data_IF_120436976444
#
_entry.id   IF_120436976444
#
_cell.length_a   1.000
_cell.length_b   1.000
_cell.length_c   1.000
_cell.angle_alpha   90.00
_cell.angle_beta   90.00
_cell.angle_gamma   90.00
#
_symmetry.space_group_name_H-M   'P 1'
#
loop_
_entity.id
_entity.type
_entity.pdbx_description
1 polymer ?
#
# COMPACT_ATOMS: atom_id res chain seq x y z
N UNK A 1 8.76 -16.84 6.86
CA UNK A 1 8.00 -16.26 7.76
C UNK A 1 8.77 -15.08 8.52
N UNK A 2 7.63 -14.12 9.44
CA UNK A 2 8.29 -13.49 10.48
C UNK A 2 9.31 -14.04 11.16
N UNK A 3 10.72 -12.91 11.14
CA UNK A 3 11.93 -13.64 11.88
C UNK A 3 12.37 -12.57 13.35
N UNK A 4 12.68 -13.33 14.43
CA UNK A 4 14.06 -12.54 15.61
C UNK A 4 15.12 -13.40 15.44
N UNK A 5 15.67 -12.63 16.12
CA UNK A 5 17.19 -13.21 16.05
C UNK A 5 17.80 -12.77 17.51
N UNK A 6 18.81 -13.56 17.52
CA UNK A 6 20.00 -13.49 18.78
C UNK A 6 21.36 -13.29 17.78
N UNK A 7 22.30 -12.41 18.27
CA UNK A 7 23.57 -11.74 17.64
C UNK A 7 24.44 -12.41 19.05
N UNK A 8 25.40 -13.36 18.46
CA UNK A 8 26.88 -13.71 19.19
C UNK A 8 28.12 -13.22 17.93
N UNK A 9 27.99 -11.71 18.43
CA UNK A 9 29.30 -11.48 17.74
C UNK A 9 30.94 -11.50 18.29
N UNK A 10 30.80 -12.31 19.69
CA UNK A 10 32.15 -13.30 19.90
C UNK A 10 32.72 -14.50 18.98
N UNK A 11 31.09 -15.23 18.57
CA UNK A 11 31.87 -16.38 17.79
C UNK A 11 31.31 -16.35 16.27
N UNK A 12 30.85 -14.64 16.11
CA UNK A 12 31.03 -14.59 14.48
C UNK A 12 29.62 -14.99 14.16
N UNK A 13 28.21 -14.93 14.65
CA UNK A 13 27.01 -15.73 14.59
C UNK A 13 26.24 -14.76 14.79
N UNK A 14 24.50 -15.04 13.85
CA UNK A 14 23.57 -14.42 13.80
C UNK A 14 22.58 -15.69 13.58
N UNK A 15 21.59 -16.08 14.67
CA UNK A 15 20.37 -16.90 14.53
C UNK A 15 19.08 -16.23 14.35
N UNK A 16 18.43 -16.74 12.98
CA UNK A 16 16.84 -16.38 13.00
C UNK A 16 16.51 -17.40 13.22
N UNK A 17 14.96 -17.38 14.57
CA UNK A 17 13.90 -18.07 14.45
C UNK A 17 13.04 -17.60 13.44
N UNK A 18 11.95 -18.31 12.97
CA UNK A 18 10.90 -18.18 12.55
C UNK A 18 9.65 -18.21 13.88
N UNK A 19 9.10 -16.70 13.57
CA UNK A 19 8.11 -16.69 14.92
C UNK A 19 6.68 -15.96 14.10
N UNK A 20 6.57 -16.57 12.83
CA UNK A 20 5.26 -16.21 12.07
C UNK A 20 5.09 -16.44 10.52
N UNK A 21 3.81 -16.58 10.45
CA UNK A 21 3.57 -16.92 8.50
C UNK A 21 3.22 -15.39 8.35
N UNK A 22 4.00 -15.40 6.68
CA UNK A 22 3.24 -14.45 6.42
C UNK A 22 2.94 -14.79 4.48
N UNK A 23 1.76 -14.66 4.97
CA UNK A 23 0.66 -14.81 3.50
C UNK A 23 0.09 -13.74 3.23
N UNK A 24 0.79 -12.99 1.74
CA UNK A 24 0.10 -11.77 1.25
C UNK A 24 -0.88 -12.12 0.25
N UNK A 25 -1.53 -13.45 0.10
CA UNK A 25 -2.79 -14.37 -0.56
C UNK A 25 -4.34 -13.87 -0.06
N UNK A 26 -3.93 -14.05 1.51
CA UNK A 26 -5.05 -14.01 2.77
C UNK A 26 -5.74 -12.52 1.97
N UNK A 27 -5.33 -11.22 2.06
CA UNK A 27 -5.53 -9.80 1.60
C UNK A 27 -6.57 -9.62 0.75
N UNK A 28 -6.52 -10.36 -0.24
CA UNK A 28 -7.70 -10.78 -1.34
C UNK A 28 -9.04 -11.03 -1.24
N UNK A 29 -9.45 -12.30 -0.26
CA UNK A 29 -10.43 -12.80 0.37
C UNK A 29 -10.48 -12.03 1.50
N UNK A 30 -10.18 -11.28 1.83
CA UNK A 30 -10.67 -10.26 2.92
C UNK A 30 -11.05 -9.11 3.12
N UNK A 31 -10.24 -8.56 1.54
CA UNK A 31 -10.85 -7.42 1.23
C UNK A 31 -12.43 -7.75 0.72
N UNK A 32 -12.43 -8.41 -0.35
CA UNK A 32 -14.02 -8.77 -1.05
C UNK A 32 -14.88 -9.22 0.16
N UNK A 33 -14.57 -10.03 1.27
CA UNK A 33 -15.68 -10.02 2.39
C UNK A 33 -15.75 -8.62 2.96
N UNK A 34 -14.91 -7.65 3.02
CA UNK A 34 -14.54 -6.27 3.44
C UNK A 34 -15.86 -5.51 2.56
N UNK A 35 -15.56 -5.14 1.43
CA UNK A 35 -16.57 -4.49 0.38
C UNK A 35 -17.76 -5.12 0.57
N UNK A 36 -18.27 -6.24 0.99
CA UNK A 36 -19.45 -7.29 0.11
C UNK A 36 -19.20 -7.08 -1.13
N UNK A 37 -17.98 -7.17 -1.94
CA UNK A 37 -17.78 -7.30 -3.16
C UNK A 37 -16.72 -8.47 -3.94
N UNK A 38 -17.38 -9.90 -4.23
CA UNK A 38 -16.57 -11.17 -5.05
C UNK A 38 -15.62 -10.53 -5.78
N UNK A 39 -16.26 -9.54 -7.03
CA UNK A 39 -15.38 -9.07 -8.01
C UNK A 39 -14.32 -8.19 -7.48
N UNK A 40 -14.11 -7.41 -6.28
CA UNK A 40 -13.34 -6.53 -5.84
C UNK A 40 -11.81 -7.25 -6.26
N UNK A 41 -10.82 -6.21 -7.08
CA UNK A 41 -9.56 -6.24 -7.48
C UNK A 41 -9.63 -7.66 -8.76
N UNK A 42 -10.35 -8.01 -9.16
CA UNK A 42 -10.44 -9.67 -10.16
C UNK A 42 -11.23 -8.59 -11.44
N UNK A 43 -12.10 -8.08 -11.15
CA UNK A 43 -12.74 -7.61 -12.46
C UNK A 43 -12.88 -6.26 -12.84
N UNK A 44 -12.16 -5.45 -12.40
CA UNK A 44 -12.22 -3.83 -12.87
C UNK A 44 -12.97 -3.35 -12.10
N UNK A 45 -13.84 -3.58 -11.60
CA UNK A 45 -15.45 -3.05 -11.28
C UNK A 45 -15.38 -1.90 -10.92
N UNK A 46 -14.34 -1.96 -9.87
CA UNK A 46 -13.98 -0.59 -8.36
C UNK A 46 -12.71 -0.05 -8.97
N UNK A 47 -12.67 1.18 -9.13
CA UNK A 47 -11.50 2.08 -9.33
C UNK A 47 -11.11 2.13 -7.99
N UNK A 48 -10.15 1.65 -7.47
CA UNK A 48 -9.03 2.03 -6.51
C UNK A 48 -8.25 3.87 -6.64
N UNK A 49 -8.63 4.27 -5.74
CA UNK A 49 -7.26 5.38 -5.39
C UNK A 49 -6.33 4.62 -4.33
N UNK A 50 -5.64 5.66 -4.70
CA UNK A 50 -4.14 5.04 -2.92
C UNK A 50 -5.07 5.42 -1.99
N UNK A 51 -5.88 7.17 -1.61
CA UNK A 51 -6.58 6.99 -0.65
C UNK A 51 -7.83 6.59 0.04
N UNK A 52 -8.12 5.53 -0.67
CA UNK A 52 -9.04 4.38 -0.55
C UNK A 52 -8.29 3.24 -0.03
N UNK A 53 -7.01 2.66 -0.86
CA UNK A 53 -6.24 2.04 -0.24
C UNK A 53 -5.61 2.36 1.07
N UNK A 54 -5.07 3.51 1.27
CA UNK A 54 -5.25 3.85 2.63
C UNK A 54 -6.02 4.13 3.53
N UNK A 55 -7.69 4.39 3.47
CA UNK A 55 -8.33 3.76 3.97
C UNK A 55 -8.48 2.72 4.92
N UNK A 56 -8.81 1.49 3.66
CA UNK A 56 -8.23 -0.15 4.03
C UNK A 56 -7.71 -0.49 4.73
N UNK A 57 -6.37 0.32 4.94
CA UNK A 57 -5.32 -0.30 5.32
C UNK A 57 -4.99 0.49 6.42
N UNK A 58 -5.96 0.85 7.58
CA UNK A 58 -5.94 1.24 8.92
C UNK A 58 -5.88 0.14 10.00
N UNK A 59 -5.14 0.16 11.26
CA UNK A 59 -5.39 -0.64 11.92
C UNK A 59 -6.83 -0.01 12.54
N UNK A 60 -7.38 0.84 13.17
CA UNK A 60 -8.94 1.22 13.10
C UNK A 60 -9.87 1.63 11.94
N UNK A 61 -10.70 1.40 11.47
CA UNK A 61 -11.49 1.43 10.25
C UNK A 61 -12.47 1.96 10.79
N UNK A 62 -13.11 2.91 10.04
CA UNK A 62 -12.65 4.21 9.84
C UNK A 62 -11.28 4.79 10.52
N UNK A 63 -10.38 5.31 9.77
CA UNK A 63 -9.45 5.88 10.39
C UNK A 63 -9.93 6.84 11.74
N UNK A 64 -8.39 6.89 12.75
CA UNK A 64 -9.34 7.69 14.07
C UNK A 64 -9.95 7.73 15.40
N UNK A 65 -10.77 6.29 15.09
CA UNK A 65 -11.72 5.89 15.52
C UNK A 65 -11.48 4.60 16.73
N UNK A 66 -10.76 5.12 17.78
CA UNK A 66 -10.12 3.86 18.95
C UNK A 66 -11.34 3.13 18.72
N UNK A 67 -10.71 1.79 19.18
CA UNK A 67 -10.94 0.76 19.50
C UNK A 67 -12.11 0.02 18.29
N UNK A 68 -12.08 0.36 16.94
CA UNK A 68 -12.76 0.18 15.65
C UNK A 68 -12.02 -1.62 15.44
N UNK A 69 -12.44 -2.19 14.65
CA UNK A 69 -11.40 -3.46 14.44
C UNK A 69 -10.96 -3.10 12.88
N UNK A 70 -9.54 -3.51 12.57
CA UNK A 70 -9.03 -3.23 11.32
C UNK A 70 -9.35 -3.21 10.00
N UNK A 71 -9.50 -2.56 9.03
CA UNK A 71 -9.29 -2.86 7.79
C UNK A 71 -8.66 -3.85 7.20
N UNK A 72 -9.26 -4.30 6.03
CA UNK A 72 -9.25 -5.29 5.72
C UNK A 72 -7.62 -5.77 4.85
N UNK A 73 -6.63 -4.87 4.99
CA UNK A 73 -5.26 -4.94 4.59
C UNK A 73 -4.17 -4.34 5.69
N UNK A 74 -4.55 -3.97 6.54
CA UNK A 74 -4.29 -3.71 7.71
C UNK A 74 -4.02 -5.39 8.94
N UNK A 75 -2.91 -5.02 10.09
CA UNK A 75 -3.09 -5.89 11.23
C UNK A 75 -4.29 -5.13 12.24
N UNK A 76 -4.71 -6.10 13.29
CA UNK A 76 -4.88 -5.83 14.48
C UNK A 76 -3.81 -4.76 15.39
N UNK A 77 -4.58 -3.75 15.77
CA UNK A 77 -3.42 -2.79 16.67
C UNK A 77 -2.53 -3.37 17.66
N UNK A 78 -3.00 -4.57 18.09
CA UNK A 78 -1.61 -5.04 18.48
C UNK A 78 -0.59 -6.05 18.04
N UNK A 79 -0.48 -6.13 17.00
CA UNK A 79 0.57 -6.39 15.82
C UNK A 79 1.01 -5.42 15.08
N UNK A 80 -0.05 -4.56 14.68
CA UNK A 80 0.33 -3.29 13.85
C UNK A 80 1.48 -2.01 14.59
N UNK A 81 2.55 -1.80 13.56
CA UNK A 81 3.29 -0.47 14.03
C UNK A 81 3.55 0.41 12.41
N UNK A 82 3.91 1.07 13.04
CA UNK A 82 4.37 2.39 11.64
C UNK A 82 5.53 0.82 10.63
N UNK A 83 5.93 0.13 11.43
CA UNK A 83 6.74 -0.84 10.63
C UNK A 83 6.46 -2.18 10.12
N UNK A 84 5.58 -2.19 10.98
CA UNK A 84 4.26 -3.23 10.74
C UNK A 84 2.79 -3.30 10.24
N UNK A 85 2.77 -3.07 9.01
CA UNK A 85 1.38 -2.03 8.43
C UNK A 85 0.78 -3.00 7.87
N UNK A 86 0.36 -4.46 7.63
CA UNK A 86 -0.37 -5.82 6.95
C UNK A 86 0.35 -5.93 5.35
N UNK A 87 -0.50 -5.41 4.79
CA UNK A 87 0.37 -5.79 3.08
C UNK A 87 1.26 -5.57 2.83
N UNK A 88 1.87 -4.12 3.16
CA UNK A 88 3.08 -3.53 2.45
C UNK A 88 4.13 -4.80 3.29
N UNK A 89 3.94 -4.75 4.45
CA UNK A 89 5.29 -5.19 4.85
C UNK A 89 5.35 -6.96 4.35
N UNK A 90 4.12 -7.69 4.38
CA UNK A 90 3.88 -8.48 3.86
C UNK A 90 4.43 -9.06 2.65
N UNK A 91 4.50 -7.74 1.66
CA UNK A 91 5.00 -8.15 0.66
C UNK A 91 6.47 -8.05 0.10
N UNK A 92 7.06 -7.36 1.46
CA UNK A 92 8.69 -7.01 0.97
C UNK A 92 9.51 -7.70 1.97
N UNK A 93 8.93 -8.67 3.27
CA UNK A 93 10.11 -8.71 4.42
C UNK A 93 10.51 -10.32 3.93
N UNK A 94 9.83 -10.85 3.20
CA UNK A 94 11.19 -12.11 2.67
C UNK A 94 12.37 -11.77 2.15
N UNK A 95 12.26 -10.67 0.95
CA UNK A 95 13.42 -9.94 0.70
C UNK A 95 14.28 -9.77 1.09
N UNK A 96 13.70 -8.59 2.05
CA UNK A 96 14.41 -7.47 3.52
C UNK A 96 14.92 -8.44 4.54
N UNK A 97 14.40 -9.65 4.78
CA UNK A 97 15.01 -11.18 5.52
C UNK A 97 16.18 -11.33 4.77
N UNK A 98 16.21 -12.05 3.50
CA UNK A 98 17.17 -12.11 2.67
C UNK A 98 18.34 -11.40 2.03
N UNK A 99 18.36 -10.13 1.91
CA UNK A 99 18.96 -9.04 2.33
C UNK A 99 19.71 -8.58 3.34
N UNK A 100 19.21 -8.94 4.38
CA UNK A 100 19.66 -9.09 5.56
C UNK A 100 21.03 -10.37 6.04
N UNK A 101 20.24 -11.16 5.81
CA UNK A 101 21.40 -12.40 5.81
C UNK A 101 21.93 -12.45 4.57
N UNK A 102 21.96 -12.16 3.81
CA UNK A 102 23.39 -12.06 2.50
C UNK A 102 24.24 -10.78 3.17
N UNK A 103 23.66 -9.70 3.19
CA UNK A 103 25.16 -8.91 4.10
C UNK A 103 25.90 -9.32 5.25
N UNK A 104 25.22 -10.24 6.44
CA UNK A 104 26.06 -10.73 7.38
C UNK A 104 26.63 -11.15 6.78
N UNK A 105 26.52 -12.65 5.47
CA UNK A 105 27.20 -12.98 5.55
C UNK A 105 28.87 -12.68 4.79
N UNK A 106 28.15 -11.76 4.10
CA UNK A 106 28.81 -11.11 3.34
C UNK A 106 30.17 -9.99 3.81
N UNK A 107 29.95 -9.70 5.02
CA UNK A 107 30.83 -9.27 6.22
C UNK A 107 31.36 -10.68 7.42
N UNK A 108 31.61 -11.74 6.90
CA UNK A 108 31.68 -12.90 7.45
C UNK A 108 30.92 -13.46 8.93
N UNK A 109 29.93 -13.28 8.78
CA UNK A 109 29.15 -13.66 9.96
C UNK A 109 28.47 -15.12 9.32
N UNK A 110 28.36 -16.10 10.38
CA UNK A 110 27.51 -17.27 9.93
C UNK A 110 26.38 -16.85 10.50
N UNK A 111 25.13 -17.42 9.39
CA UNK A 111 23.83 -16.97 9.75
C UNK A 111 22.99 -18.36 9.70
N UNK A 112 22.20 -18.55 10.93
CA UNK A 112 21.59 -19.94 10.91
C UNK A 112 20.36 -19.34 11.15
N UNK A 113 18.80 -20.18 10.59
CA UNK A 113 17.69 -20.30 10.56
C UNK A 113 16.97 -20.93 10.83
N UNK A 114 16.35 -21.58 11.86
CA UNK A 114 15.50 -22.43 13.01
C UNK A 114 16.82 -23.45 13.39
N UNK A 115 17.56 -23.14 13.73
CA UNK A 115 18.94 -23.96 14.23
C UNK A 115 19.49 -24.57 13.47
N UNK A 116 19.55 -24.19 11.91
CA UNK A 116 19.82 -24.65 10.42
C UNK A 116 20.98 -23.88 10.22
N UNK A 117 22.70 -23.75 9.86
CA UNK A 117 23.34 -22.86 9.20
C UNK A 117 22.83 -23.04 7.68
N UNK A 118 22.98 -21.48 7.15
CA UNK A 118 22.19 -21.67 5.82
C UNK A 118 23.37 -21.60 4.90
N UNK A 119 23.60 -22.07 3.87
CA UNK A 119 24.51 -22.30 3.05
C UNK A 119 24.91 -20.49 2.10
N UNK A 120 25.99 -20.45 1.50
CA UNK A 120 26.44 -19.09 0.82
C UNK A 120 24.82 -19.02 0.27
N UNK A 121 24.41 -17.38 0.35
CA UNK A 121 22.98 -17.05 -0.05
C UNK A 121 23.89 -16.26 -1.20
N UNK A 122 24.89 -15.49 -1.85
CA UNK A 122 25.73 -15.00 -2.71
C UNK A 122 24.90 -13.29 -2.39
N UNK A 123 24.97 -12.47 -3.67
CA UNK A 123 24.47 -11.72 -3.83
C UNK A 123 23.10 -11.12 -3.58
N UNK A 124 22.48 -9.83 -3.04
CA UNK A 124 21.74 -9.42 -2.56
C UNK A 124 20.58 -9.17 -3.56
N UNK A 125 18.88 -9.43 -3.17
CA UNK A 125 17.95 -9.71 -4.30
C UNK A 125 18.12 -8.23 -4.51
N UNK A 126 17.75 -7.99 -5.96
CA UNK A 126 17.87 -6.18 -6.28
C UNK A 126 16.14 -5.85 -6.74
N UNK A 127 14.79 -7.35 -6.12
CA UNK A 127 13.96 -6.86 -6.25
C UNK A 127 13.39 -7.50 -4.71
N UNK A 128 12.46 -6.00 -4.08
CA UNK A 128 11.84 -5.81 -2.96
C UNK A 128 11.16 -6.77 -2.46
N UNK A 129 10.30 -7.09 -3.64
CA UNK A 129 9.26 -8.08 -3.00
C UNK A 129 9.39 -9.48 -3.87
N UNK A 130 10.54 -10.14 -4.49
CA UNK A 130 10.35 -10.81 -5.21
C UNK A 130 9.34 -11.11 -6.40
N UNK A 131 8.44 -10.33 -6.37
CA UNK A 131 7.59 -10.14 -7.24
C UNK A 131 7.71 -9.23 -8.39
N UNK A 132 7.66 -9.76 -9.43
CA UNK A 132 8.04 -9.08 -10.42
C UNK A 132 7.69 -8.03 -11.55
N UNK A 133 6.01 -7.93 -10.96
CA UNK A 133 4.93 -7.00 -11.25
C UNK A 133 5.04 -5.97 -10.28
N UNK A 134 5.64 -5.76 -9.12
CA UNK A 134 5.77 -4.65 -8.10
C UNK A 134 7.30 -5.11 -7.28
N UNK A 135 8.62 -5.25 -8.16
CA UNK A 135 9.27 -5.00 -8.11
C UNK A 135 10.14 -3.99 -6.53
N UNK A 136 9.72 -3.15 -6.39
CA UNK A 136 9.79 -1.78 -5.72
C UNK A 136 8.53 -1.66 -4.38
N UNK A 137 8.08 -2.48 -4.29
CA UNK A 137 7.01 -2.59 -3.34
C UNK A 137 5.69 -1.81 -4.08
N UNK A 138 4.82 -1.49 -3.10
CA UNK A 138 3.08 -0.40 -3.07
C UNK A 138 3.69 0.48 -1.97
N UNK A 139 2.98 1.67 -1.99
CA UNK A 139 2.57 2.30 -0.84
C UNK A 139 1.18 2.72 -0.38
N UNK A 140 1.27 2.81 1.05
CA UNK A 140 -0.18 2.90 1.37
C UNK A 140 -1.13 4.39 1.74
N UNK A 141 -0.02 5.74 0.98
CA UNK A 141 -0.42 6.55 1.51
C UNK A 141 -0.96 7.73 0.27
N UNK A 142 -2.03 8.25 0.68
CA UNK A 142 -2.53 8.62 -0.82
C UNK A 142 -1.61 9.61 -1.27
N UNK A 143 -2.35 10.06 -2.57
CA UNK A 143 -1.56 10.73 -3.70
C UNK A 143 -1.40 10.21 -4.94
N UNK A 144 -1.99 9.17 -5.62
CA UNK A 144 -2.24 8.42 -6.53
C UNK A 144 -3.37 7.89 -7.00
N UNK A 145 -3.81 8.47 -7.86
CA UNK A 145 -5.16 8.00 -9.10
C UNK A 145 -4.87 6.95 -9.96
N UNK A 146 -5.72 6.14 -10.21
CA UNK A 146 -5.90 5.21 -11.59
C UNK A 146 -5.97 6.58 -12.85
N UNK A 147 -5.64 6.17 -14.54
CA UNK A 147 -6.19 6.71 -15.23
C UNK A 147 -6.60 6.29 -16.34
N UNK A 148 -8.41 6.71 -16.88
CA UNK A 148 -9.30 6.09 -17.37
C UNK A 148 -9.41 6.38 -19.15
N UNK A 149 -9.33 5.61 -19.85
CA UNK A 149 -10.09 5.92 -21.28
C UNK A 149 -11.56 5.62 -21.47
N UNK A 150 -12.58 6.28 -20.70
CA UNK A 150 -13.86 5.55 -20.77
C UNK A 150 -13.87 5.39 -19.46
N UNK A 151 -14.14 4.03 -19.30
CA UNK A 151 -13.97 3.01 -18.33
C UNK A 151 -13.17 1.82 -18.64
N UNK A 152 -11.92 1.63 -19.04
CA UNK A 152 -10.89 1.29 -18.84
C UNK A 152 -9.87 2.01 -18.80
N UNK A 153 -8.81 1.01 -17.67
CA UNK A 153 -7.72 1.39 -17.12
C UNK A 153 -6.81 1.47 -17.92
N UNK A 154 -6.08 2.97 -18.38
CA UNK A 154 -4.44 2.76 -18.74
C UNK A 154 -3.38 3.17 -18.15
N UNK A 155 -3.71 3.24 -16.94
CA UNK A 155 -2.48 3.85 -16.47
C UNK A 155 -2.54 3.86 -15.09
N UNK A 156 -1.39 5.05 -14.01
CA UNK A 156 -2.12 5.57 -13.10
C UNK A 156 -1.32 7.03 -12.91
N UNK A 157 -1.14 7.93 -12.11
CA UNK A 157 -0.60 9.33 -11.93
C UNK A 157 -0.58 9.35 -10.81
N UNK A 158 0.55 9.47 -9.75
CA UNK A 158 1.44 9.73 -8.86
C UNK A 158 1.79 10.70 -8.04
N UNK A 159 1.42 11.96 -7.14
CA UNK A 159 2.48 12.90 -6.85
C UNK A 159 2.60 12.67 -5.30
N UNK A 160 4.27 12.86 -4.68
CA UNK A 160 4.48 12.64 -3.50
C UNK A 160 5.44 14.08 -3.38
N UNK A 161 5.22 14.33 -1.93
CA UNK A 161 5.91 16.01 -1.78
C UNK A 161 5.09 16.07 -0.20
N UNK A 162 4.52 17.33 -0.07
CA UNK A 162 4.03 18.30 1.46
C UNK A 162 3.02 17.11 2.01
N UNK A 163 2.03 17.48 1.71
CA UNK A 163 0.84 16.55 2.32
C UNK A 163 0.07 15.53 1.31
N UNK A 164 -0.11 14.65 2.33
CA UNK A 164 -1.25 13.24 1.79
C UNK A 164 -2.02 14.48 1.06
N UNK A 165 -2.81 14.91 1.56
CA UNK A 165 -4.33 15.59 0.75
C UNK A 165 -3.98 16.99 -0.56
N UNK A 166 -2.58 17.32 -0.45
CA UNK A 166 -2.03 17.61 -1.25
C UNK A 166 -1.48 17.31 -2.36
N UNK A 167 -0.92 16.00 -2.28
CA UNK A 167 -0.44 14.46 -2.98
C UNK A 167 -1.78 14.29 -3.91
N UNK A 168 -3.08 14.03 -3.18
CA UNK A 168 -4.18 14.15 -4.14
C UNK A 168 -4.55 15.02 -5.01
N UNK A 169 -4.60 15.89 -4.43
CA UNK A 169 -4.99 17.11 -5.05
C UNK A 169 -3.98 17.41 -6.38
N UNK A 170 -2.86 17.09 -6.74
CA UNK A 170 -1.90 17.57 -7.98
C UNK A 170 -2.15 16.34 -8.30
N UNK A 171 -2.27 15.10 -7.75
CA UNK A 171 -2.63 14.00 -8.84
C UNK A 171 -3.82 13.83 -9.40
N UNK A 172 -4.66 14.54 -8.64
CA UNK A 172 -6.28 13.97 -8.86
C UNK A 172 -6.82 15.10 -10.32
N UNK A 173 -6.18 16.36 -9.73
CA UNK A 173 -6.35 17.48 -10.67
C UNK A 173 -5.45 17.77 -11.56
N UNK A 174 -3.94 17.43 -11.56
CA UNK A 174 -3.33 17.07 -12.85
C UNK A 174 -3.62 16.63 -14.03
N UNK A 175 -4.84 14.96 -13.18
CA UNK A 175 -5.17 14.33 -14.28
C UNK A 175 -6.38 14.97 -14.94
N UNK A 176 -7.64 15.59 -14.27
CA UNK A 176 -8.34 16.50 -14.90
C UNK A 176 -8.17 17.18 -15.96
N UNK A 177 -7.23 17.74 -15.55
CA UNK A 177 -7.03 19.09 -16.35
C UNK A 177 -6.21 18.73 -17.64
N UNK A 178 -5.48 17.39 -17.50
CA UNK A 178 -4.87 17.06 -19.06
C UNK A 178 -5.82 16.19 -19.43
N UNK A 179 -7.06 15.97 -18.98
CA UNK A 179 -8.28 15.40 -19.34
C UNK A 179 -8.82 15.73 -19.90
N UNK A 180 -8.86 17.77 -19.76
CA UNK A 180 -9.76 18.96 -20.74
C UNK A 180 -8.86 19.18 -21.76
N UNK A 181 -7.54 19.16 -21.55
CA UNK A 181 -6.41 19.58 -22.56
C UNK A 181 -6.77 18.76 -23.93
N UNK A 182 -6.96 17.31 -23.25
CA UNK A 182 -6.60 16.38 -24.37
C UNK A 182 -7.83 15.87 -24.96
N UNK A 183 -9.52 16.59 -24.54
CA UNK A 183 -10.57 16.93 -25.39
C UNK A 183 -11.07 15.51 -24.99
N UNK A 184 -10.83 14.99 -23.13
CA UNK A 184 -11.66 13.76 -23.11
C UNK A 184 -10.93 12.59 -23.41
N UNK A 185 -9.87 12.73 -23.89
CA UNK A 185 -8.99 10.87 -24.22
C UNK A 185 -8.59 10.58 -23.76
N UNK A 186 -8.32 10.96 -22.28
CA UNK A 186 -8.04 10.12 -20.96
C UNK A 186 -8.59 10.84 -19.63
N UNK A 187 -8.37 10.66 -18.67
CA UNK A 187 -9.45 11.14 -17.39
C UNK A 187 -9.32 10.55 -16.17
N UNK A 188 -9.77 10.82 -15.15
CA UNK A 188 -10.35 10.08 -13.66
C UNK A 188 -11.07 8.97 -14.26
N UNK A 189 -11.07 7.65 -12.81
CA UNK A 189 -11.96 6.81 -13.24
C UNK A 189 -13.87 7.45 -13.14
N UNK A 190 -14.93 7.25 -14.01
CA UNK A 190 -15.95 7.63 -14.05
C UNK A 190 -16.83 6.98 -12.65
N UNK A 191 -17.49 8.06 -12.12
CA UNK A 191 -17.80 8.83 -10.60
C UNK A 191 -18.58 7.06 -10.23
N UNK A 192 -19.22 6.19 -10.76
CA UNK A 192 -20.14 5.71 -11.02
C UNK A 192 -18.81 4.12 -10.43
N UNK A 193 -18.00 3.97 -10.77
CA UNK A 193 -16.87 2.54 -10.45
C UNK A 193 -16.00 3.26 -9.41
N UNK A 194 -15.99 4.36 -8.74
CA UNK A 194 -14.98 5.03 -7.75
C UNK A 194 -15.12 4.03 -6.45
N UNK A 195 -14.45 3.70 -5.91
CA UNK A 195 -14.43 3.44 -4.42
C UNK A 195 -15.07 3.94 -3.40
N UNK A 196 -15.39 5.52 -3.36
CA UNK A 196 -16.30 6.13 -2.59
C UNK A 196 -17.70 5.79 -2.66
N UNK A 197 -18.27 4.73 -3.78
CA UNK A 197 -19.16 4.72 -3.97
C UNK A 197 -19.38 3.03 -2.41
N UNK A 198 -18.65 3.50 -1.65
CA UNK A 198 -18.49 2.26 -1.17
C UNK A 198 -18.61 2.37 0.51
N UNK A 199 -19.31 2.04 1.75
CA UNK A 199 -19.54 2.25 2.90
C UNK A 199 -19.25 0.99 4.05
N UNK A 200 -18.40 0.31 3.63
CA UNK A 200 -18.15 -0.82 4.51
C UNK A 200 -18.17 -0.17 5.83
N UNK A 201 -18.54 -1.49 7.03
CA UNK A 201 -18.72 -1.04 8.03
C UNK A 201 -19.73 0.80 8.44
N UNK A 202 -20.43 0.49 7.79
CA UNK A 202 -20.92 2.45 8.40
C UNK A 202 -20.09 3.41 7.92
N UNK A 203 -18.79 3.77 7.06
CA UNK A 203 -17.79 4.83 7.11
C UNK A 203 -17.76 4.31 5.39
N UNK A 204 -17.84 5.99 4.27
CA UNK A 204 -17.89 5.80 3.38
C UNK A 204 -15.97 5.61 3.14
N UNK A 205 -15.71 5.05 2.36
CA UNK A 205 -14.12 5.14 1.71
C UNK A 205 -13.95 6.81 0.72
N UNK A 206 -12.80 7.06 0.72
CA UNK A 206 -12.82 8.38 0.54
C UNK A 206 -12.09 7.97 -0.77
N UNK A 207 -12.62 8.80 -2.35
CA UNK A 207 -11.61 8.89 -3.40
C UNK A 207 -9.76 9.67 -3.72
N UNK A 208 -10.61 10.72 -3.26
CA UNK A 208 -9.51 11.62 -2.59
C UNK A 208 -10.15 12.50 -2.08
N UNK A 209 -8.75 13.27 -1.48
CA UNK A 209 -9.16 14.20 0.28
C UNK A 209 -8.41 15.22 -0.17
N UNK A 210 -9.28 16.66 -0.78
CA UNK A 210 -8.06 17.94 -1.24
C UNK A 210 -8.52 18.61 0.38
N UNK A 211 -7.10 19.55 0.22
CA UNK A 211 -7.23 20.41 0.65
C UNK A 211 -8.64 21.47 0.90
N UNK A 212 -9.01 22.21 2.10
CA UNK A 212 -9.80 23.17 1.91
C UNK A 212 -9.83 24.21 0.83
N UNK A 213 -8.42 24.95 0.91
CA UNK A 213 -8.33 26.36 0.30
C UNK A 213 -7.03 25.82 -0.11
N UNK A 214 -7.05 25.12 -1.13
CA UNK A 214 -5.41 24.95 -1.70
C UNK A 214 -4.46 25.78 -2.35
N UNK A 215 -5.22 26.80 -2.79
CA UNK A 215 -4.83 27.42 -3.70
C UNK A 215 -4.34 29.13 -3.54
N UNK A 216 -3.33 29.33 -3.49
CA UNK A 216 -2.88 30.75 -2.92
C UNK A 216 -3.64 31.93 -3.70
N UNK A 217 -3.75 32.73 -2.83
CA UNK A 217 -4.78 33.97 -3.36
C UNK A 217 -5.97 33.70 -3.94
N UNK A 218 -6.53 32.49 -3.50
CA UNK A 218 -8.13 32.63 -4.09
C UNK A 218 -8.93 31.97 -3.01
N UNK A 219 -10.59 32.18 -3.33
CA UNK A 219 -10.94 31.90 -2.03
C UNK A 219 -12.07 30.35 -2.41
N UNK A 220 -11.63 29.81 -3.73
CA UNK A 220 -12.00 28.38 -4.33
C UNK A 220 -11.92 27.60 -3.00
N UNK A 221 -12.85 26.80 -2.94
CA UNK A 221 -13.36 25.40 -1.98
C UNK A 221 -13.88 24.39 -2.48
N UNK A 222 -13.65 23.13 -1.94
CA UNK A 222 -14.15 21.40 -2.70
C UNK A 222 -13.64 21.53 -4.29
N UNK A 223 -12.59 22.02 -4.46
CA UNK A 223 -11.95 22.16 -6.05
C UNK A 223 -11.84 20.52 -6.81
N UNK A 224 -11.81 19.74 -5.92
CA UNK A 224 -12.00 18.45 -6.50
C UNK A 224 -13.41 18.09 -6.77
N UNK A 225 -14.55 18.33 -6.05
CA UNK A 225 -15.80 18.61 -6.55
C UNK A 225 -16.37 18.34 -7.71
N UNK A 226 -17.20 16.82 -8.30
CA UNK A 226 -17.47 17.01 -9.50
C UNK A 226 -16.81 16.45 -10.69
N UNK A 227 -15.27 16.16 -10.80
CA UNK A 227 -14.53 15.99 -11.29
C UNK A 227 -13.53 14.68 -11.40
#
# INVERSE_FOLDING_TARGET
GFLSNTVDLANGRVAFTTTGAIDPTSYVPALQAFLPQPGALTDGSIAFSNRAIANLSRPYYPDGVPGRPPGPLSLPISNWSVFNTGLELDLDYSQTALFVASYLQAIGLTVSLDGTDLPPIGEAPTNCTGISRIPNGITLFGGSVPIYRGSTLVGAIGSSGDGTDQSDLVAFLGLHNAGVVLNGAIGNAPPSMRADNFVPQGARLLYVQCPQAPFLNSTEQYVCEGK
#
